data_IF_183074155060
#
_entry.id   IF_183074155060
#
_cell.length_a   1.000
_cell.length_b   1.000
_cell.length_c   1.000
_cell.angle_alpha   90.00
_cell.angle_beta   90.00
_cell.angle_gamma   90.00
#
_symmetry.space_group_name_H-M   'P 1'
#
loop_
_entity.id
_entity.type
_entity.pdbx_description
1 polymer ?
#
# COMPACT_ATOMS: atom_id res chain seq x y z
N UNK A 1 10.10 17.45 -10.09
CA UNK A 1 11.53 17.29 -9.92
C UNK A 1 11.55 15.69 -9.53
N UNK A 2 12.86 15.22 -10.15
CA UNK A 2 12.97 13.95 -9.68
C UNK A 2 14.45 14.27 -8.33
N UNK A 3 13.80 13.25 -7.11
CA UNK A 3 14.78 13.70 -6.21
C UNK A 3 15.70 12.27 -6.17
N UNK A 4 16.75 12.45 -5.58
CA UNK A 4 17.32 11.59 -5.38
C UNK A 4 19.11 11.43 -4.48
N UNK A 5 18.73 12.68 -3.76
CA UNK A 5 19.71 12.79 -2.49
C UNK A 5 18.78 13.88 -1.48
N UNK A 6 19.10 13.01 -0.20
CA UNK A 6 18.67 13.63 1.04
C UNK A 6 18.93 15.42 1.38
N UNK A 7 20.05 15.98 0.73
CA UNK A 7 19.91 17.23 0.86
C UNK A 7 18.82 17.57 -0.05
N UNK A 8 18.28 17.17 -1.43
CA UNK A 8 17.25 17.85 -2.01
C UNK A 8 15.75 17.28 -1.47
N UNK A 9 15.95 16.49 -1.04
CA UNK A 9 14.46 15.90 -0.32
C UNK A 9 13.99 16.99 1.36
N UNK A 10 15.31 17.42 2.02
CA UNK A 10 15.49 18.17 3.04
C UNK A 10 14.61 19.47 2.17
N UNK A 11 15.16 19.83 1.71
CA UNK A 11 14.91 21.30 1.07
C UNK A 11 13.91 21.38 0.40
N UNK A 12 13.50 20.23 0.03
CA UNK A 12 11.27 20.06 -0.83
C UNK A 12 10.65 20.40 0.75
N UNK A 13 11.10 19.22 1.45
CA UNK A 13 10.33 19.55 2.69
C UNK A 13 10.34 20.59 3.72
N UNK A 14 11.58 21.15 3.85
CA UNK A 14 11.23 22.57 4.23
C UNK A 14 10.75 23.79 3.50
N UNK A 15 10.62 23.85 2.52
CA UNK A 15 10.00 24.71 1.46
C UNK A 15 8.68 24.64 1.63
N UNK A 16 8.19 23.38 2.02
CA UNK A 16 6.69 22.82 1.67
C UNK A 16 6.36 22.64 3.05
N UNK A 17 6.69 22.78 4.27
CA UNK A 17 6.31 22.78 5.73
C UNK A 17 5.02 22.47 6.01
N UNK A 18 4.24 23.07 5.38
CA UNK A 18 3.17 23.89 5.88
C UNK A 18 1.94 23.00 4.77
N UNK A 19 2.67 22.35 3.77
CA UNK A 19 1.30 22.06 2.91
C UNK A 19 1.49 20.82 2.85
N UNK A 20 0.10 20.35 2.64
CA UNK A 20 -1.12 18.83 2.56
C UNK A 20 -0.06 18.69 1.59
N UNK A 21 0.03 16.77 1.13
CA UNK A 21 0.37 16.69 0.22
C UNK A 21 -0.28 15.26 -0.28
N UNK A 22 -0.13 14.94 -1.53
CA UNK A 22 -0.71 13.61 -2.20
C UNK A 22 0.08 12.64 -2.17
N UNK A 23 0.63 11.25 -1.62
CA UNK A 23 1.72 10.51 -2.16
C UNK A 23 0.43 9.29 -2.89
N UNK A 24 2.07 9.01 -3.53
CA UNK A 24 1.63 7.80 -4.76
C UNK A 24 2.79 7.09 -4.46
N UNK A 25 2.58 5.52 -3.62
CA UNK A 25 3.75 4.43 -3.50
C UNK A 25 3.84 3.90 -5.10
N UNK A 26 4.84 3.48 -5.87
CA UNK A 26 5.16 2.87 -6.12
C UNK A 26 6.06 1.51 -6.27
N UNK A 27 5.55 0.34 -5.81
CA UNK A 27 6.61 -1.10 -5.38
C UNK A 27 7.43 -1.68 -6.71
N UNK A 28 8.21 -2.00 -6.49
CA UNK A 28 8.90 -2.44 -7.75
C UNK A 28 8.76 -3.42 -8.45
N UNK A 29 7.59 -4.25 -8.08
CA UNK A 29 6.85 -5.58 -8.45
C UNK A 29 5.39 -5.77 -8.03
N UNK A 30 4.16 -5.10 -9.05
CA UNK A 30 3.30 -5.53 -8.36
C UNK A 30 2.45 -6.72 -8.01
N UNK A 31 3.44 -8.13 -8.61
CA UNK A 31 2.90 -9.05 -8.12
C UNK A 31 3.53 -9.92 -7.33
N UNK A 32 4.44 -8.72 -6.21
CA UNK A 32 4.86 -9.53 -4.90
C UNK A 32 4.13 -8.83 -4.08
N UNK A 33 3.75 -9.61 -2.67
CA UNK A 33 3.32 -9.24 -2.08
C UNK A 33 3.66 -8.16 -1.37
N UNK A 34 3.30 -7.16 -0.73
CA UNK A 34 3.84 -6.13 -0.02
C UNK A 34 4.88 -5.92 0.71
N UNK A 35 4.52 -7.17 1.60
CA UNK A 35 5.72 -7.27 2.42
C UNK A 35 6.77 -7.60 2.12
N UNK A 36 7.09 -8.78 0.68
CA UNK A 36 8.04 -8.97 0.34
C UNK A 36 8.41 -7.91 -0.78
N UNK A 37 7.97 -6.77 -0.62
CA UNK A 37 8.36 -5.94 -2.09
C UNK A 37 8.92 -4.42 -1.57
N UNK A 38 9.58 -3.89 -2.67
CA UNK A 38 10.31 -2.74 -1.70
C UNK A 38 9.84 -1.42 -2.70
N UNK A 39 9.85 -0.46 -1.80
CA UNK A 39 9.44 1.15 -2.18
C UNK A 39 10.42 1.42 -3.82
N UNK A 40 10.24 1.52 -4.49
CA UNK A 40 11.05 1.87 -5.66
C UNK A 40 10.83 3.24 -5.82
N UNK A 41 9.71 4.24 -6.42
CA UNK A 41 9.53 5.34 -6.13
C UNK A 41 8.42 5.99 -5.42
N UNK A 42 8.22 7.24 -4.62
CA UNK A 42 7.11 7.82 -4.03
C UNK A 42 6.85 9.27 -4.63
N UNK A 43 5.87 9.27 -5.57
CA UNK A 43 5.24 10.51 -6.22
C UNK A 43 4.75 11.07 -5.11
N UNK A 44 5.01 12.50 -5.26
CA UNK A 44 4.55 13.54 -4.11
C UNK A 44 3.73 14.77 -4.86
N UNK A 45 2.71 14.93 -4.58
CA UNK A 45 2.32 16.42 -4.96
C UNK A 45 1.80 17.17 -4.23
N UNK A 46 2.19 18.15 -3.37
CA UNK A 46 2.02 19.46 -2.85
C UNK A 46 1.01 19.92 -3.14
N UNK A 47 -0.46 20.40 -2.35
CA UNK A 47 -1.36 20.53 -2.59
C UNK A 47 -1.92 22.39 -2.68
N UNK A 48 -0.24 22.89 -1.78
CA UNK A 48 -0.68 24.38 -1.44
C UNK A 48 0.37 25.36 -2.98
N UNK A 49 1.20 24.86 -3.47
CA UNK A 49 1.61 25.02 -4.50
C UNK A 49 1.27 24.38 -5.81
N UNK A 50 1.12 23.37 -5.96
CA UNK A 50 0.57 22.21 -6.94
C UNK A 50 1.84 22.07 -7.26
N UNK A 51 3.37 22.39 -6.79
CA UNK A 51 4.46 21.20 -7.16
C UNK A 51 4.65 19.44 -6.95
N UNK A 52 4.89 19.11 -7.93
CA UNK A 52 5.71 17.43 -8.04
C UNK A 52 6.68 17.29 -7.63
N UNK A 53 6.90 16.14 -7.48
CA UNK A 53 8.25 15.31 -6.69
C UNK A 53 8.48 14.40 -7.14
N UNK A 54 9.46 13.22 -7.46
CA UNK A 54 9.59 11.55 -7.46
C UNK A 54 10.49 11.56 -6.62
N UNK A 55 10.30 11.18 -5.82
CA UNK A 55 11.63 10.50 -4.67
C UNK A 55 12.31 8.99 -5.69
N UNK A 56 13.23 8.94 -5.85
CA UNK A 56 13.67 7.50 -6.14
C UNK A 56 14.54 6.50 -5.19
N UNK A 57 14.15 5.59 -5.26
CA UNK A 57 14.68 4.55 -3.80
C UNK A 57 15.66 3.57 -4.52
N UNK A 58 14.31 2.37 -4.99
CA UNK A 58 14.82 1.23 -5.56
C UNK A 58 14.15 1.01 -7.27
N UNK A 59 14.48 2.09 -8.00
CA UNK A 59 14.39 1.62 -9.19
C UNK A 59 15.85 2.06 -10.12
N UNK A 60 15.41 1.20 -11.27
CA UNK A 60 16.42 1.04 -12.38
C UNK A 60 17.12 2.42 -12.32
N UNK A 61 16.68 3.56 -12.58
CA UNK A 61 17.52 4.85 -12.97
C UNK A 61 18.29 5.24 -11.99
N UNK A 62 17.89 4.87 -10.59
CA UNK A 62 18.85 5.11 -9.37
C UNK A 62 20.60 5.64 -9.99
N UNK A 63 20.62 6.94 -9.36
CA UNK A 63 22.10 7.06 -9.61
C UNK A 63 23.02 6.55 -8.88
N UNK A 64 24.40 6.13 -8.95
CA UNK A 64 25.36 5.66 -8.39
C UNK A 64 25.40 6.30 -7.23
N UNK A 65 25.24 8.26 -7.09
CA UNK A 65 25.50 8.94 -5.93
C UNK A 65 24.62 9.19 -4.86
N UNK A 66 22.85 8.29 -5.17
CA UNK A 66 22.18 8.58 -4.68
C UNK A 66 22.08 8.11 -3.05
N UNK A 67 21.93 9.00 -2.05
CA UNK A 67 21.72 8.36 -1.06
C UNK A 67 20.52 7.98 -0.10
N UNK A 68 19.26 8.06 -0.42
CA UNK A 68 18.22 8.11 -0.21
C UNK A 68 17.43 6.93 0.24
N UNK A 69 17.12 6.32 1.58
CA UNK A 69 16.41 5.34 1.83
C UNK A 69 15.15 5.46 2.36
N UNK A 70 14.82 4.17 2.58
CA UNK A 70 13.06 4.48 3.19
C UNK A 70 13.23 5.10 4.44
N UNK A 71 14.40 4.69 5.54
CA UNK A 71 14.05 5.38 6.71
C UNK A 71 14.36 7.07 7.19
N UNK A 72 15.29 7.53 5.84
CA UNK A 72 15.50 9.17 5.84
C UNK A 72 14.46 9.61 5.38
N UNK A 73 13.21 8.88 4.05
CA UNK A 73 11.85 9.42 3.55
C UNK A 73 11.43 9.26 4.85
N UNK A 74 10.89 8.60 5.16
CA UNK A 74 10.24 7.99 6.60
C UNK A 74 10.53 9.65 7.59
N UNK A 75 11.14 9.77 8.01
CA UNK A 75 11.87 10.46 8.78
C UNK A 75 11.73 12.41 8.36
N UNK A 76 11.93 12.66 7.20
CA UNK A 76 11.56 13.67 6.49
C UNK A 76 10.22 13.84 6.26
N UNK A 77 9.38 12.67 5.70
CA UNK A 77 8.57 13.05 5.67
C UNK A 77 7.06 13.68 6.75
N UNK A 78 7.78 12.93 8.17
CA UNK A 78 6.91 13.12 9.50
C UNK A 78 7.13 14.56 10.54
N UNK A 79 8.40 15.18 9.62
CA UNK A 79 8.83 16.40 9.85
C UNK A 79 7.34 17.24 9.66
N UNK A 80 6.88 17.15 8.47
CA UNK A 80 5.80 17.63 7.93
C UNK A 80 4.53 16.93 8.75
N UNK A 81 3.37 17.76 9.31
CA UNK A 81 2.59 17.46 10.44
C UNK A 81 0.99 17.81 9.26
N UNK A 82 1.06 18.20 8.88
CA UNK A 82 0.10 18.41 7.59
C UNK A 82 -0.13 17.13 6.61
N UNK A 83 -1.64 16.77 7.00
CA UNK A 83 -2.31 15.46 6.07
C UNK A 83 -1.49 15.21 5.06
N UNK A 84 -1.31 13.73 4.70
CA UNK A 84 -0.88 13.25 3.73
C UNK A 84 -1.81 12.23 2.97
N UNK A 85 -2.47 12.05 2.61
CA UNK A 85 -3.73 12.08 1.27
C UNK A 85 -3.12 10.84 0.29
N UNK A 86 -3.72 9.29 0.66
CA UNK A 86 -3.30 8.48 -0.39
C UNK A 86 -4.33 7.47 -0.33
N UNK A 87 -4.45 6.74 -1.71
CA UNK A 87 -5.07 6.02 -2.03
C UNK A 87 -5.82 4.66 -1.66
N UNK A 88 -4.41 4.19 -1.30
CA UNK A 88 -4.62 2.97 -0.51
C UNK A 88 -3.60 3.08 0.75
N UNK A 89 -3.93 3.38 1.59
CA UNK A 89 -2.75 3.29 3.29
C UNK A 89 -2.51 2.02 3.42
N UNK A 90 -3.27 1.19 3.00
CA UNK A 90 -2.63 -0.25 3.87
C UNK A 90 -1.78 -0.71 3.13
N UNK A 91 -1.83 -0.83 1.67
CA UNK A 91 -0.54 -0.78 0.43
C UNK A 91 1.01 -0.11 0.94
N UNK A 92 0.81 1.06 1.13
CA UNK A 92 1.87 1.69 1.57
C UNK A 92 2.44 1.59 2.86
N UNK A 93 1.83 0.88 3.88
CA UNK A 93 2.21 1.00 5.47
C UNK A 93 3.10 0.13 5.51
N UNK A 94 2.91 -0.82 4.32
CA UNK A 94 4.38 -2.48 4.82
C UNK A 94 5.37 -1.83 4.75
N UNK A 95 6.02 -0.93 3.80
CA UNK A 95 6.86 -0.30 3.24
C UNK A 95 7.35 1.46 3.63
N UNK A 96 6.17 1.88 4.17
CA UNK A 96 6.58 3.58 4.17
C UNK A 96 5.48 3.37 5.86
N UNK A 97 5.92 3.08 6.81
CA UNK A 97 4.48 3.48 7.95
C UNK A 97 4.81 4.94 8.52
N UNK A 98 4.20 6.19 7.42
CA UNK A 98 3.75 7.27 8.29
C UNK A 98 2.83 7.70 8.87
N UNK A 99 3.26 8.79 9.78
CA UNK A 99 2.27 9.47 10.70
C UNK A 99 1.25 10.26 10.05
N UNK A 100 -0.09 10.16 10.58
CA UNK A 100 -1.16 11.18 9.69
C UNK A 100 -1.58 11.08 8.17
N UNK A 101 -1.37 9.77 7.80
CA UNK A 101 -2.35 9.33 6.35
C UNK A 101 -3.88 9.38 6.58
N UNK A 102 -4.14 9.81 5.77
CA UNK A 102 -5.37 9.87 5.46
C UNK A 102 -5.61 8.81 3.67
N UNK A 103 -6.39 7.81 4.32
CA UNK A 103 -7.00 7.23 3.08
C UNK A 103 -8.37 7.74 2.49
N UNK A 104 -7.85 8.19 1.06
CA UNK A 104 -8.81 8.96 0.89
C UNK A 104 -10.19 7.87 0.30
N UNK A 105 -9.47 6.64 -0.29
CA UNK A 105 -10.88 5.48 -1.05
C UNK A 105 -11.43 4.60 0.41
N UNK A 106 -11.00 4.61 1.59
CA UNK A 106 -11.52 4.24 2.98
C UNK A 106 -12.68 5.52 3.06
N UNK A 107 -12.37 6.23 3.39
CA UNK A 107 -12.98 7.69 3.47
C UNK A 107 -14.26 8.03 2.81
N UNK A 108 -14.30 7.81 1.36
CA UNK A 108 -15.09 7.58 0.09
C UNK A 108 -16.01 6.45 0.32
N UNK A 109 -15.76 4.96 0.95
CA UNK A 109 -16.17 3.89 1.08
C UNK A 109 -17.30 4.22 2.28
N UNK A 110 -16.81 4.57 3.54
CA UNK A 110 -17.20 4.65 4.94
C UNK A 110 -18.55 5.52 4.77
N UNK A 111 -18.53 6.79 3.52
CA UNK A 111 -19.27 7.52 3.31
C UNK A 111 -20.64 7.26 2.52
N UNK A 112 -19.85 5.98 1.74
CA UNK A 112 -20.66 5.99 0.44
C UNK A 112 -21.51 4.44 0.67
N UNK A 113 -21.04 3.67 1.25
CA UNK A 113 -20.98 2.49 1.36
C UNK A 113 -20.59 1.55 0.02
N UNK A 114 -20.45 2.21 -0.88
CA UNK A 114 -19.72 2.46 -2.27
C UNK A 114 -18.29 1.79 -2.14
N UNK A 115 -17.58 0.20 -2.59
CA UNK A 115 -16.29 0.01 -3.25
C UNK A 115 -15.78 1.09 -4.63
N UNK A 116 -14.72 2.31 -4.19
CA UNK A 116 -14.08 2.92 -4.97
C UNK A 116 -13.23 2.17 -5.87
N UNK A 117 -13.22 1.46 -6.90
CA UNK A 117 -12.21 0.91 -7.78
C UNK A 117 -11.88 1.82 -8.91
N UNK A 118 -10.42 2.18 -7.96
CA UNK A 118 -9.71 2.91 -9.23
C UNK A 118 -8.49 2.01 -9.54
N UNK A 119 -8.72 0.83 -9.41
CA UNK A 119 -8.07 -0.28 -9.62
C UNK A 119 -7.95 -0.36 -11.09
N UNK A 120 -9.38 -0.35 -12.26
CA UNK A 120 -8.85 -0.06 -13.17
C UNK A 120 -8.04 0.73 -14.16
N UNK A 121 -7.53 1.73 -13.10
CA UNK A 121 -6.11 2.28 -13.43
C UNK A 121 -4.72 1.91 -12.92
N UNK A 122 -4.95 0.97 -11.96
CA UNK A 122 -3.41 -0.26 -11.61
C UNK A 122 -3.83 -0.94 -12.08
N UNK A 123 -5.08 -1.56 -12.53
CA UNK A 123 -4.96 -3.08 -13.38
C UNK A 123 -4.90 -3.28 -14.89
N UNK A 124 -5.35 -1.81 -15.32
CA UNK A 124 -5.05 -1.71 -16.45
C UNK A 124 -3.74 -0.30 -16.94
N UNK A 125 -2.91 -0.60 -15.94
CA UNK A 125 -1.20 -0.12 -16.08
C UNK A 125 -0.73 -0.30 -17.60
N UNK A 126 -1.12 -1.20 -18.11
CA UNK A 126 -0.73 -1.64 -19.67
C UNK A 126 -1.28 -0.99 -20.70
N UNK A 127 -2.57 -0.57 -20.17
CA UNK A 127 -2.97 0.56 -21.32
C UNK A 127 -2.99 1.88 -21.66
N UNK A 128 -2.00 2.25 -20.02
CA UNK A 128 -1.71 3.56 -19.39
C UNK A 128 0.28 3.94 -19.74
N UNK A 129 0.59 2.67 -19.96
CA UNK A 129 2.12 2.94 -20.25
C UNK A 129 2.13 2.30 -21.94
N UNK A 130 1.42 1.91 -22.59
CA UNK A 130 1.73 1.40 -24.02
C UNK A 130 2.81 0.54 -23.88
N UNK A 131 2.91 -0.31 -22.65
CA UNK A 131 3.59 -1.46 -22.55
C UNK A 131 3.29 -2.76 -22.74
N UNK A 132 3.67 -3.82 -23.27
CA UNK A 132 3.25 -5.24 -23.05
C UNK A 132 3.97 -5.96 -21.95
N UNK A 133 3.70 -5.79 -21.01
CA UNK A 133 4.40 -5.96 -19.36
C UNK A 133 4.58 -7.70 -19.69
N UNK A 134 3.94 -8.38 -20.51
CA UNK A 134 3.98 -9.72 -20.54
C UNK A 134 5.88 -10.07 -20.77
N UNK A 135 6.33 -8.55 -21.78
CA UNK A 135 7.81 -8.99 -21.86
C UNK A 135 8.38 -8.72 -20.42
N UNK A 136 8.20 -7.95 -20.00
CA UNK A 136 8.47 -6.78 -18.75
C UNK A 136 8.36 -7.69 -17.42
N UNK A 137 7.61 -8.84 -17.14
CA UNK A 137 7.85 -9.71 -16.02
C UNK A 137 7.00 -8.38 -15.25
N UNK A 138 6.09 -7.34 -14.98
CA UNK A 138 5.58 -6.38 -14.60
C UNK A 138 5.83 -5.90 -13.41
N UNK A 139 7.36 -5.74 -13.34
CA UNK A 139 8.63 -4.43 -12.99
C UNK A 139 8.35 -3.18 -13.08
N UNK A 140 7.78 -2.63 -11.75
CA UNK A 140 7.78 -1.31 -12.12
C UNK A 140 9.12 -0.44 -11.68
N UNK A 141 10.00 -0.91 -12.11
CA UNK A 141 11.08 -0.86 -11.45
C UNK A 141 12.03 -0.14 -12.63
N UNK A 142 11.74 -1.01 -13.78
CA UNK A 142 12.20 -0.84 -15.01
C UNK A 142 11.43 -0.16 -16.00
N UNK A 143 10.21 0.64 -15.48
CA UNK A 143 9.51 1.45 -16.38
C UNK A 143 10.34 3.06 -15.82
N UNK A 144 10.59 3.34 -17.53
CA UNK A 144 10.82 4.89 -16.95
C UNK A 144 10.23 5.78 -15.96
N UNK A 145 10.85 6.55 -15.16
CA UNK A 145 10.41 7.32 -14.06
C UNK A 145 9.57 8.45 -14.73
N UNK A 146 9.74 9.02 -15.66
CA UNK A 146 9.23 9.94 -16.33
C UNK A 146 7.58 9.11 -16.72
N UNK A 147 7.43 8.19 -16.93
CA UNK A 147 6.17 7.33 -17.15
C UNK A 147 5.55 7.51 -15.82
N UNK A 148 6.62 7.16 -14.93
CA UNK A 148 5.63 7.38 -13.28
C UNK A 148 5.39 8.32 -13.11
N UNK A 149 5.68 9.17 -13.28
CA UNK A 149 5.51 10.82 -12.99
C UNK A 149 4.15 11.31 -14.17
N UNK A 150 3.96 10.80 -15.30
CA UNK A 150 2.20 11.24 -16.13
C UNK A 150 1.47 10.27 -14.98
N UNK A 151 1.69 9.10 -14.79
CA UNK A 151 0.79 8.09 -13.45
C UNK A 151 0.49 8.82 -12.77
N UNK A 152 1.32 9.59 -12.19
CA UNK A 152 1.12 9.99 -10.75
C UNK A 152 -0.18 11.31 -10.94
N UNK A 153 0.79 11.82 -11.67
CA UNK A 153 -0.38 13.13 -12.33
C UNK A 153 -2.32 12.34 -12.57
N UNK A 154 -1.91 11.47 -13.30
CA UNK A 154 -3.28 10.73 -13.52
C UNK A 154 -4.12 10.33 -12.67
N UNK A 155 -3.65 9.83 -11.74
CA UNK A 155 -3.88 9.41 -10.36
C UNK A 155 -4.79 10.72 -9.50
N UNK A 156 -3.56 11.28 -9.09
CA UNK A 156 -3.89 12.78 -8.13
C UNK A 156 -5.14 13.15 -8.77
N UNK A 157 -5.55 13.09 -10.47
CA UNK A 157 -6.63 14.28 -11.03
C UNK A 157 -7.35 13.04 -10.61
N UNK A 158 -7.48 12.17 -11.05
CA UNK A 158 -8.68 11.04 -10.17
C UNK A 158 -9.13 10.96 -8.51
N UNK A 159 -8.01 11.65 -7.91
CA UNK A 159 -8.34 11.60 -6.53
C UNK A 159 -9.03 12.76 -6.10
N UNK A 160 -8.94 13.84 -7.09
CA UNK A 160 -8.95 14.98 -6.91
C UNK A 160 -10.60 15.54 -5.77
N UNK A 161 -11.17 14.24 -6.58
CA UNK A 161 -12.97 14.40 -5.78
C UNK A 161 -13.10 14.12 -4.31
N UNK A 162 -11.88 13.11 -4.02
CA UNK A 162 -11.91 11.96 -3.26
C UNK A 162 -11.25 12.82 -1.69
N UNK A 163 -10.69 13.56 -1.82
CA UNK A 163 -9.93 14.76 -1.18
C UNK A 163 -10.79 15.59 -0.15
N UNK A 164 -12.25 15.07 -0.44
CA UNK A 164 -13.56 16.29 0.06
C UNK A 164 -14.16 15.14 1.29
N UNK A 165 -13.83 13.98 0.71
CA UNK A 165 -13.94 12.93 1.89
C UNK A 165 -13.52 13.51 3.24
N UNK A 166 -14.19 13.25 4.78
CA UNK A 166 -13.89 13.12 5.60
C UNK A 166 -13.14 12.35 6.68
N UNK A 167 -12.82 11.82 7.05
CA UNK A 167 -12.56 10.39 8.21
C UNK A 167 -12.99 11.03 9.27
N UNK A 168 -14.46 10.39 9.96
CA UNK A 168 -15.38 10.39 10.97
C UNK A 168 -14.77 10.27 11.84
N UNK A 169 -14.35 8.69 11.88
CA UNK A 169 -13.99 7.65 12.95
C UNK A 169 -12.69 6.90 12.44
N UNK A 170 -11.60 8.28 13.03
CA UNK A 170 -10.13 8.24 12.65
C UNK A 170 -9.74 7.10 13.42
N UNK A 171 -9.69 7.07 14.54
CA UNK A 171 -9.38 5.80 15.09
C UNK A 171 -9.97 4.45 15.17
N UNK A 172 -11.28 4.44 14.51
CA UNK A 172 -11.57 2.94 14.59
C UNK A 172 -10.83 2.27 13.40
N UNK A 173 -10.62 3.29 12.15
CA UNK A 173 -10.47 3.18 10.92
C UNK A 173 -8.82 2.51 10.83
N UNK A 174 -7.95 3.43 11.84
CA UNK A 174 -6.42 3.13 11.92
C UNK A 174 -6.53 1.57 12.68
N UNK A 175 -7.34 1.58 13.81
CA UNK A 175 -7.03 -0.08 14.51
C UNK A 175 -7.57 -0.61 13.52
N UNK A 176 -8.44 -0.72 12.63
CA UNK A 176 -9.13 -2.06 11.54
C UNK A 176 -7.52 -2.33 10.55
N UNK A 177 -7.28 -1.07 10.15
CA UNK A 177 -5.59 -1.18 9.08
C UNK A 177 -4.47 -1.54 9.56
N UNK A 178 -4.36 -1.35 10.83
CA UNK A 178 -3.24 -1.99 11.57
C UNK A 178 -3.26 -3.31 11.81
N UNK A 179 -4.87 -3.53 12.22
CA UNK A 179 -5.30 -5.20 12.58
C UNK A 179 -4.38 -5.82 11.44
N UNK A 180 -5.33 -5.63 9.98
CA UNK A 180 -5.39 -6.26 8.89
C UNK A 180 -3.83 -5.89 8.40
N UNK A 181 -2.93 -5.24 8.46
CA UNK A 181 -1.49 -5.47 8.07
C UNK A 181 -0.67 -6.02 9.08
N UNK A 182 -1.17 -6.06 10.43
CA UNK A 182 -0.23 -6.94 11.54
C UNK A 182 -0.30 -8.79 11.30
N UNK A 183 -1.77 -8.31 10.66
CA UNK A 183 -1.96 -9.74 10.00
C UNK A 183 -1.42 -10.22 8.84
N UNK A 184 -1.74 -9.33 7.94
CA UNK A 184 -0.62 -9.68 6.56
C UNK A 184 0.48 -10.12 6.86
N UNK A 185 1.55 -9.26 7.68
CA UNK A 185 2.75 -9.10 8.06
C UNK A 185 3.17 -10.49 9.22
N UNK A 186 2.83 -11.14 9.58
CA UNK A 186 2.70 -12.02 10.50
C UNK A 186 2.62 -13.59 9.57
N UNK A 187 1.71 -13.67 8.52
CA UNK A 187 1.45 -14.34 7.51
C UNK A 187 0.96 -15.81 8.44
N UNK A 188 1.07 -17.02 7.64
CA UNK A 188 1.06 -18.19 8.33
C UNK A 188 2.36 -18.76 7.71
N UNK A 189 2.88 -19.62 8.91
CA UNK A 189 4.10 -20.59 8.71
C UNK A 189 3.74 -22.04 8.01
N UNK A 190 4.63 -22.50 7.08
CA UNK A 190 3.79 -24.26 7.11
C UNK A 190 5.03 -25.11 6.66
N UNK A 191 4.66 -26.42 6.80
CA UNK A 191 5.36 -27.45 7.18
C UNK A 191 6.32 -27.12 5.94
N UNK A 192 6.55 -26.68 4.97
CA UNK A 192 7.81 -26.28 4.23
C UNK A 192 8.54 -25.32 4.87
N UNK A 193 8.69 -25.07 5.92
CA UNK A 193 9.36 -24.10 6.34
C UNK A 193 9.68 -22.52 5.76
N UNK A 194 8.20 -22.15 5.19
CA UNK A 194 7.68 -21.18 4.51
C UNK A 194 6.36 -20.00 5.49
N UNK A 195 7.10 -18.68 4.81
CA UNK A 195 5.58 -18.00 5.61
C UNK A 195 4.89 -17.75 4.32
N UNK A 196 3.52 -18.27 4.33
CA UNK A 196 2.39 -17.94 3.33
C UNK A 196 1.70 -16.26 3.69
N UNK A 197 1.36 -15.51 3.24
CA UNK A 197 0.70 -14.55 3.08
C UNK A 197 -0.43 -13.78 2.41
N UNK A 198 -1.29 -13.57 3.09
CA UNK A 198 -2.59 -12.76 3.19
C UNK A 198 -2.49 -11.63 2.71
N UNK A 199 -3.31 -10.56 1.38
CA UNK A 199 -3.71 -9.49 1.43
C UNK A 199 -5.52 -9.41 1.69
N UNK A 200 -5.60 -8.33 2.35
CA UNK A 200 -7.04 -8.32 2.57
C UNK A 200 -7.58 -7.01 1.77
N UNK A 201 -9.01 -7.26 1.13
CA UNK A 201 -9.59 -6.48 0.88
C UNK A 201 -10.37 -5.79 1.65
N UNK A 202 -10.39 -4.55 2.15
CA UNK A 202 -11.72 -4.24 3.20
C UNK A 202 -13.02 -3.31 2.47
N UNK A 203 -12.45 -3.10 1.51
CA UNK A 203 -13.64 -2.33 0.54
C UNK A 203 -14.63 -3.35 -0.43
N UNK A 204 -15.84 -4.43 1.14
CA UNK A 204 -16.76 -4.74 0.10
C UNK A 204 -17.95 -4.59 0.54
N UNK A 205 -18.81 -4.78 0.57
CA UNK A 205 -20.36 -4.48 0.33
C UNK A 205 -20.56 -4.39 1.47
N UNK A 206 -20.20 -5.89 1.94
CA UNK A 206 -20.96 -6.15 3.52
C UNK A 206 -19.74 -6.32 4.71
N UNK A 207 -19.04 -5.40 4.63
CA UNK A 207 -17.93 -4.88 5.70
C UNK A 207 -16.88 -6.10 5.61
N UNK A 208 -16.92 -7.13 5.55
CA UNK A 208 -16.47 -8.14 5.62
C UNK A 208 -15.29 -8.45 4.83
N UNK A 209 -13.84 -7.97 5.60
CA UNK A 209 -13.15 -8.26 4.76
C UNK A 209 -12.74 -9.90 3.76
N UNK A 210 -12.32 -9.11 2.57
CA UNK A 210 -12.32 -10.74 1.47
C UNK A 210 -10.47 -10.74 1.00
N UNK A 211 -10.33 -11.78 0.15
CA UNK A 211 -9.21 -12.03 0.02
C UNK A 211 -8.47 -10.94 -1.49
N UNK A 212 -7.55 -10.26 -1.44
CA UNK A 212 -7.49 -9.31 -2.38
C UNK A 212 -6.64 -10.13 -3.49
N UNK A 213 -6.80 -9.59 -4.68
CA UNK A 213 -6.10 -10.62 -5.99
C UNK A 213 -4.36 -10.42 -5.48
N UNK A 214 -4.28 -11.72 -6.08
CA UNK A 214 -2.85 -12.00 -5.69
C UNK A 214 -2.08 -12.82 -4.12
N UNK A 215 -3.22 -12.59 -3.38
CA UNK A 215 -2.90 -13.57 -2.03
C UNK A 215 -3.90 -14.58 -1.96
N UNK A 216 -3.31 -15.68 -0.58
CA UNK A 216 -4.13 -16.51 -0.03
C UNK A 216 -4.91 -16.49 0.00
N UNK A 217 -6.32 -16.50 0.12
CA UNK A 217 -7.63 -16.62 0.74
C UNK A 217 -7.64 -17.67 2.06
N UNK A 218 -7.03 -17.84 3.10
CA UNK A 218 -7.14 -18.49 3.93
C UNK A 218 -8.44 -19.01 4.45
N UNK A 219 -9.40 -17.86 4.40
CA UNK A 219 -11.04 -18.65 4.62
C UNK A 219 -11.83 -19.84 3.92
N UNK A 220 -11.29 -19.74 2.51
CA UNK A 220 -11.89 -20.23 1.27
C UNK A 220 -10.97 -21.44 1.25
N UNK A 221 -10.16 -22.07 2.57
CA UNK A 221 -9.01 -23.43 2.56
C UNK A 221 -10.04 -24.23 2.41
N UNK A 222 -10.10 -25.38 1.90
CA UNK A 222 -10.71 -26.56 2.25
C UNK A 222 -10.78 -27.23 3.63
N UNK A 223 -11.53 -27.56 4.44
CA UNK A 223 -11.81 -28.07 5.36
C UNK A 223 -11.33 -29.93 5.48
N UNK A 224 -11.81 -30.52 4.47
CA UNK A 224 -11.46 -32.19 3.83
C UNK A 224 -10.60 -33.00 3.35
N UNK A 225 -9.93 -31.72 2.65
CA UNK A 225 -9.09 -32.56 1.63
C UNK A 225 -7.25 -32.13 2.61
N UNK A 226 -7.75 -31.94 3.48
CA UNK A 226 -6.18 -32.14 4.17
C UNK A 226 -5.40 -30.19 4.10
N UNK A 227 -5.52 -29.58 3.02
CA UNK A 227 -4.70 -28.70 2.76
C UNK A 227 -4.25 -27.57 4.08
N UNK A 228 -5.58 -27.22 5.06
CA UNK A 228 -4.90 -26.91 6.74
C UNK A 228 -3.97 -27.83 7.09
N UNK A 229 -4.04 -28.56 7.12
CA UNK A 229 -2.33 -29.37 7.40
C UNK A 229 -1.04 -29.08 7.26
N UNK A 230 -0.74 -28.56 6.31
CA UNK A 230 0.20 -27.62 5.74
C UNK A 230 0.47 -26.08 7.01
N UNK A 231 -0.64 -25.80 7.60
CA UNK A 231 -0.13 -24.67 7.87
C UNK A 231 0.17 -25.46 9.57
N UNK A 232 1.33 -24.83 10.48
CA UNK A 232 2.40 -25.18 11.87
C UNK A 232 2.54 -24.23 12.35
N UNK A 233 1.92 -24.37 13.85
CA UNK A 233 2.75 -23.39 14.66
C UNK A 233 4.44 -23.12 14.27
N UNK A 234 4.79 -21.76 14.48
CA UNK A 234 5.85 -20.79 14.09
C UNK A 234 6.88 -21.59 15.06
N UNK A 235 6.77 -21.95 15.87
CA UNK A 235 7.22 -22.33 17.64
C UNK A 235 7.31 -23.53 17.23
N UNK A 236 7.32 -24.25 16.73
CA UNK A 236 7.29 -25.74 16.06
C UNK A 236 6.98 -26.35 17.27
N UNK A 237 6.98 -27.56 18.12
CA UNK A 237 6.72 -28.38 19.34
C UNK A 237 6.18 -27.37 21.00
N UNK A 238 6.89 -25.88 20.57
CA UNK A 238 6.82 -25.02 21.89
C UNK A 238 6.14 -24.11 21.62
N UNK A 239 4.77 -24.77 20.29
CA UNK A 239 3.14 -23.68 20.16
C UNK A 239 2.26 -24.60 19.54
N UNK A 240 1.43 -23.77 19.38
CA UNK A 240 -0.01 -24.94 18.66
C UNK A 240 -0.72 -23.30 18.05
N UNK A 241 -1.41 -24.34 16.93
CA UNK A 241 -2.37 -23.32 16.57
C UNK A 241 -3.86 -23.29 17.07
N UNK A 242 -4.41 -22.40 17.13
CA UNK A 242 -5.57 -22.43 18.01
C UNK A 242 -6.63 -21.78 16.50
N UNK A 243 -7.85 -22.32 16.89
CA UNK A 243 -8.91 -22.15 15.63
C UNK A 243 -10.00 -21.71 16.78
N UNK A 244 -10.25 -20.26 16.68
CA UNK A 244 -11.35 -20.05 17.48
C UNK A 244 -12.73 -19.46 16.64
N UNK A 245 -13.82 -19.73 16.92
CA UNK A 245 -15.19 -19.31 16.03
C UNK A 245 -16.05 -18.55 16.67
N UNK A 246 -16.91 -17.66 16.34
CA UNK A 246 -18.47 -17.60 17.23
C UNK A 246 -19.44 -17.82 16.54
N UNK A 247 -20.22 -18.71 16.92
CA UNK A 247 -21.02 -19.44 16.72
C UNK A 247 -22.47 -18.81 16.85
N UNK A 248 -23.16 -18.25 15.07
CA UNK A 248 -23.91 -17.27 14.99
C UNK A 248 -23.57 -16.29 15.09
N UNK A 249 -22.54 -15.75 14.91
CA UNK A 249 -22.24 -13.73 14.85
C UNK A 249 -23.79 -13.15 14.49
N UNK A 250 -24.07 -13.64 13.13
CA UNK A 250 -24.36 -13.01 12.31
C UNK A 250 -26.07 -12.79 12.58
N UNK A 251 -26.23 -13.62 13.86
CA UNK A 251 -27.98 -13.49 14.53
C UNK A 251 -27.68 -12.63 15.93
N UNK A 252 -26.56 -11.69 15.87
CA UNK A 252 -26.44 -11.36 17.59
C UNK A 252 -26.06 -9.66 17.15
#
# INVERSE_FOLDING_TARGET
>A
MIVQHKKQLQEIIDKHIESEMVLIPILCDKNLHPIQNELSLLYIKWLSSGEENIVVLNHSEKRKDNDLNVDFLKKALDINKKNKYIYDRKSLIHNLPLNTLNDTNLNFYLETSNPLYIDNLTTNSHDFFNINFSTLNNINRYIPIMKHLEYGRKLVNKMRDLLFYKEENKNYNENVINNLTHIEQNGLFTTDNEYQYSQYNIYTSTGRPSNRFGGINFAALNKSDGTRKKYISRYGDKGCMIEMDYDAYHLR
#
